data_IF_621014602369
#
_entry.id   IF_621014602369
#
_cell.length_a   1.000
_cell.length_b   1.000
_cell.length_c   1.000
_cell.angle_alpha   90.00
_cell.angle_beta   90.00
_cell.angle_gamma   90.00
#
_symmetry.space_group_name_H-M   'P 1'
#
loop_
_entity.id
_entity.type
_entity.pdbx_description
1 polymer ?
#
# COMPACT_ATOMS: atom_id res chain seq x y z
N UNK A 1 -15.36 -8.75 -17.60
CA UNK A 1 -13.85 -9.19 -16.98
C UNK A 1 -12.69 -8.59 -17.20
N UNK A 2 -12.24 -7.89 -16.88
CA UNK A 2 -10.26 -7.59 -17.04
C UNK A 2 -9.80 -7.90 -15.80
N UNK A 3 -9.19 -9.37 -16.12
CA UNK A 3 -8.33 -9.92 -14.97
C UNK A 3 -6.53 -9.31 -16.00
N UNK A 4 -6.03 -8.35 -15.70
CA UNK A 4 -4.48 -8.48 -15.84
C UNK A 4 -3.73 -8.04 -14.72
N UNK A 5 -3.13 -9.71 -14.77
CA UNK A 5 -1.90 -9.50 -13.65
C UNK A 5 -0.68 -8.31 -14.20
N UNK A 6 -0.76 -7.95 -12.93
CA UNK A 6 0.11 -6.86 -13.07
C UNK A 6 1.73 -7.18 -13.04
N UNK A 7 2.40 -7.39 -14.23
CA UNK A 7 3.81 -7.22 -14.74
C UNK A 7 4.80 -6.39 -14.62
N UNK A 8 4.09 -5.00 -14.16
CA UNK A 8 4.74 -3.81 -14.36
C UNK A 8 4.39 -2.85 -13.01
N UNK A 9 5.79 -2.98 -12.24
CA UNK A 9 5.57 -2.36 -10.65
C UNK A 9 5.49 -0.22 -10.74
N UNK A 10 5.78 -0.05 -12.16
CA UNK A 10 4.82 1.38 -11.89
C UNK A 10 3.25 1.45 -12.54
N UNK A 11 2.96 0.40 -12.47
CA UNK A 11 1.18 0.33 -12.11
C UNK A 11 0.31 1.07 -10.88
N UNK A 12 1.60 0.36 -9.82
CA UNK A 12 0.98 0.93 -8.82
C UNK A 12 1.08 2.40 -8.12
N UNK A 13 1.76 3.07 -8.61
CA UNK A 13 2.00 4.07 -8.80
C UNK A 13 0.75 4.98 -9.57
N UNK A 14 0.81 4.38 -10.67
CA UNK A 14 -0.18 4.90 -11.56
C UNK A 14 -1.65 4.98 -11.08
N UNK A 15 -2.11 3.40 -10.33
CA UNK A 15 -3.39 3.73 -9.80
C UNK A 15 -3.88 4.43 -9.11
N UNK A 16 -2.64 4.89 -8.04
CA UNK A 16 -3.12 5.33 -7.42
C UNK A 16 -3.26 6.60 -7.29
N UNK A 17 -2.48 7.32 -8.57
CA UNK A 17 -2.60 8.55 -9.27
C UNK A 17 -4.15 8.66 -9.48
N UNK A 18 -4.36 7.86 -10.46
CA UNK A 18 -5.64 7.36 -11.25
C UNK A 18 -7.05 7.73 -9.89
N UNK A 19 -6.98 7.09 -8.52
CA UNK A 19 -7.65 7.07 -7.91
C UNK A 19 -7.58 8.29 -7.08
N UNK A 20 -6.98 8.77 -6.63
CA UNK A 20 -6.54 9.63 -5.81
C UNK A 20 -7.66 11.41 -6.82
N UNK A 21 -7.92 11.09 -8.58
CA UNK A 21 -8.37 12.14 -8.81
C UNK A 21 -10.15 11.90 -8.99
N UNK A 22 -10.36 10.72 -8.14
CA UNK A 22 -11.39 10.39 -8.20
C UNK A 22 -12.00 11.39 -6.93
N UNK A 23 -13.58 11.84 -7.10
CA UNK A 23 -14.41 13.08 -6.52
C UNK A 23 -14.15 11.95 -4.92
N UNK A 24 -13.99 13.19 -3.66
CA UNK A 24 -13.98 12.82 -2.31
C UNK A 24 -12.83 11.88 -2.05
N UNK A 25 -11.79 11.28 -2.74
CA UNK A 25 -10.68 10.85 -2.34
C UNK A 25 -9.26 12.05 -2.46
N UNK A 26 -8.96 11.83 -0.71
CA UNK A 26 -8.22 12.42 -0.40
C UNK A 26 -6.37 11.70 -0.16
N UNK A 27 -6.91 10.18 -0.07
CA UNK A 27 -5.30 9.76 0.50
C UNK A 27 -5.67 7.96 -0.37
N UNK A 28 -4.56 7.97 -0.89
CA UNK A 28 -4.88 6.05 -1.63
C UNK A 28 -3.52 5.55 -1.44
N UNK A 29 -3.61 4.07 -0.83
CA UNK A 29 -2.89 3.50 -0.71
C UNK A 29 -3.21 2.23 -1.67
N UNK A 30 -2.36 2.22 -2.67
CA UNK A 30 -2.14 0.48 -3.65
C UNK A 30 -1.13 -0.18 -3.02
N UNK A 31 -1.39 -1.33 -3.05
CA UNK A 31 -0.33 -2.51 -3.21
C UNK A 31 -0.53 -3.60 -3.80
N UNK A 32 0.41 -4.77 -4.19
CA UNK A 32 0.33 -5.83 -4.93
C UNK A 32 1.97 -6.40 -4.85
N UNK A 33 1.65 -7.84 -4.71
CA UNK A 33 2.77 -8.97 -4.70
C UNK A 33 3.43 -9.60 -6.06
N UNK A 34 4.51 -9.19 -6.06
CA UNK A 34 5.43 -9.33 -7.16
C UNK A 34 6.97 -9.96 -6.41
N UNK A 35 7.36 -10.73 -7.30
CA UNK A 35 8.45 -11.71 -6.50
C UNK A 35 8.13 -11.79 -5.27
N UNK A 36 7.45 -12.44 -4.59
CA UNK A 36 7.58 -12.74 -2.99
C UNK A 36 7.74 -11.46 -2.55
N UNK A 37 7.26 -10.17 -2.62
CA UNK A 37 7.44 -8.84 -2.27
C UNK A 37 6.46 -8.30 -2.21
N UNK A 38 5.34 -7.36 -1.11
CA UNK A 38 4.37 -6.79 -1.12
C UNK A 38 5.12 -5.25 -1.52
N UNK A 39 4.56 -4.73 -2.61
CA UNK A 39 5.11 -3.36 -3.22
C UNK A 39 3.72 -2.70 -2.96
N UNK A 40 3.87 -1.59 -2.13
CA UNK A 40 2.88 -0.06 -1.94
C UNK A 40 3.17 1.48 -2.61
N UNK A 41 2.45 1.85 -2.88
CA UNK A 41 2.19 3.34 -3.60
C UNK A 41 1.23 4.07 -2.78
N UNK A 42 1.61 4.99 -2.06
CA UNK A 42 0.91 6.24 -1.56
C UNK A 42 0.97 7.42 -2.09
N UNK A 43 -0.30 7.92 -1.65
CA UNK A 43 -0.46 9.41 -2.71
C UNK A 43 -1.65 10.08 -1.69
N UNK A 44 -1.37 11.16 -1.61
CA UNK A 44 -2.25 12.15 -0.63
C UNK A 44 -2.34 13.94 -1.20
N UNK A 45 -3.44 14.14 -1.62
CA UNK A 45 -3.88 15.96 -1.43
C UNK A 45 -3.99 16.37 0.07
N UNK A 46 -3.49 15.37 1.03
CA UNK A 46 -3.79 16.62 2.04
C UNK A 46 -2.96 16.82 2.85
N UNK A 47 -2.68 18.61 2.91
CA UNK A 47 -1.85 18.83 3.13
C UNK A 47 -1.22 19.37 4.70
N UNK A 48 -2.04 18.83 5.54
CA UNK A 48 -2.71 18.30 6.59
C UNK A 48 -1.04 16.97 6.82
N UNK A 49 -1.13 16.30 6.24
CA UNK A 49 -0.39 15.13 6.15
C UNK A 49 0.75 15.19 5.06
N UNK A 50 1.65 14.28 5.88
CA UNK A 50 3.12 13.93 5.44
C UNK A 50 2.93 12.28 5.01
N UNK A 51 2.74 12.01 3.96
CA UNK A 51 2.43 10.72 3.21
C UNK A 51 3.80 9.61 3.58
N UNK A 52 4.63 10.10 3.20
CA UNK A 52 5.98 9.67 3.44
C UNK A 52 6.36 9.23 5.04
N UNK A 53 6.14 9.89 5.63
CA UNK A 53 6.33 9.78 7.54
C UNK A 53 5.32 8.89 7.81
N UNK A 54 3.78 8.36 7.24
CA UNK A 54 3.18 7.97 7.42
C UNK A 54 3.18 6.57 6.96
N UNK A 55 3.84 6.25 5.96
CA UNK A 55 4.35 5.43 5.33
C UNK A 55 5.01 4.58 5.69
N UNK A 56 6.26 5.30 6.73
CA UNK A 56 7.83 4.84 7.10
C UNK A 56 7.37 4.52 8.94
N UNK A 57 6.59 5.01 9.75
CA UNK A 57 5.86 4.67 10.71
C UNK A 57 5.28 3.59 10.64
N UNK A 58 4.42 3.27 9.77
CA UNK A 58 3.54 1.98 9.20
C UNK A 58 4.34 1.13 9.03
N UNK A 59 5.37 0.87 8.00
CA UNK A 59 5.81 -0.37 7.34
C UNK A 59 7.69 0.04 7.34
N UNK A 60 8.16 0.63 7.82
CA UNK A 60 9.55 1.28 8.26
C UNK A 60 10.25 -0.23 8.86
N UNK A 61 9.47 -0.59 10.12
CA UNK A 61 10.45 -1.78 10.71
C UNK A 61 10.24 -2.78 10.48
N UNK A 62 9.33 -3.15 9.02
CA UNK A 62 9.07 -4.03 8.88
C UNK A 62 9.57 -4.16 7.31
N UNK A 63 10.32 -3.44 6.57
CA UNK A 63 10.46 -3.14 5.33
C UNK A 63 11.36 -2.18 5.29
N UNK A 64 10.90 -1.77 3.84
CA UNK A 64 11.46 -0.26 3.17
C UNK A 64 10.47 0.28 3.21
N UNK A 65 10.70 2.06 3.39
CA UNK A 65 9.08 2.47 3.47
C UNK A 65 9.78 4.59 3.20
N UNK A 66 8.70 4.82 2.83
CA UNK A 66 9.15 6.56 2.96
C UNK A 66 8.94 7.44 1.71
N UNK A 67 9.32 8.28 1.74
CA UNK A 67 8.72 9.59 0.31
C UNK A 67 8.64 10.59 0.71
N UNK A 68 8.20 11.41 0.35
CA UNK A 68 7.39 12.87 0.35
C UNK A 68 6.11 13.16 0.79
N UNK A 69 5.98 14.31 0.95
CA UNK A 69 4.68 14.47 1.70
C UNK A 69 3.23 14.03 0.66
N UNK A 70 3.38 14.13 -0.78
CA UNK A 70 1.99 13.70 -1.24
C UNK A 70 2.25 12.50 -1.98
N UNK A 71 3.60 11.84 -1.97
CA UNK A 71 3.83 10.62 -2.67
C UNK A 71 4.99 9.40 -1.81
N UNK A 72 4.24 8.54 -1.51
CA UNK A 72 5.39 7.27 -0.87
C UNK A 72 5.04 6.27 -1.32
N UNK A 73 6.42 5.02 -0.98
CA UNK A 73 6.42 4.21 -1.16
C UNK A 73 6.53 2.57 -0.30
N UNK A 74 6.33 1.52 -0.14
CA UNK A 74 6.69 0.47 0.63
C UNK A 74 7.09 -0.49 0.05
N UNK A 75 7.94 -1.40 0.49
CA UNK A 75 8.26 -3.04 0.19
C UNK A 75 8.64 -3.65 1.34
N UNK A 76 7.77 -5.09 1.41
CA UNK A 76 7.77 -5.91 2.41
C UNK A 76 8.10 -7.28 1.70
N UNK A 77 9.42 -7.62 2.13
CA UNK A 77 9.52 -9.71 2.24
C UNK A 77 8.21 -10.10 3.04
N UNK A 78 7.78 -11.21 1.93
CA UNK A 78 6.75 -12.41 2.53
C UNK A 78 7.64 -13.53 2.98
N UNK A 79 9.02 -13.46 2.93
CA UNK A 79 9.88 -14.78 3.23
C UNK A 79 9.35 -16.10 3.34
N UNK A 80 8.97 -16.78 4.02
CA UNK A 80 8.32 -18.35 3.80
C UNK A 80 7.14 -18.19 3.40
N UNK A 81 6.47 -16.93 3.74
CA UNK A 81 4.97 -16.98 3.28
C UNK A 81 4.79 -16.66 1.81
N UNK A 82 6.28 -16.22 0.86
CA UNK A 82 6.18 -16.33 -0.67
C UNK A 82 5.93 -17.26 -1.40
N UNK A 83 5.89 -18.82 -0.59
CA UNK A 83 5.59 -20.33 -1.46
C UNK A 83 4.23 -20.68 -1.43
N UNK A 84 3.43 -19.71 -1.01
CA UNK A 84 2.11 -20.01 -1.18
C UNK A 84 1.57 -20.35 -2.36
N UNK A 85 1.30 -21.27 -2.94
CA UNK A 85 0.56 -21.46 -4.46
C UNK A 85 -0.96 -20.68 -4.48
N UNK A 86 -1.74 -20.70 -3.20
CA UNK A 86 -2.65 -19.92 -3.18
C UNK A 86 -3.05 -18.33 -2.77
N UNK A 87 -2.47 -17.55 -4.03
CA UNK A 87 -2.25 -16.28 -4.45
C UNK A 87 -3.52 -15.52 -4.17
N UNK A 88 -4.93 -16.08 -3.74
CA UNK A 88 -5.75 -15.12 -3.25
C UNK A 88 -6.03 -15.12 -2.14
N UNK A 89 -5.30 -16.23 -1.29
CA UNK A 89 -5.44 -16.34 0.23
C UNK A 89 -4.41 -14.90 0.41
N UNK A 90 -3.05 -15.40 -0.20
CA UNK A 90 -2.14 -14.49 -0.20
C UNK A 90 -2.34 -13.28 0.17
N UNK A 91 -3.02 -12.62 -1.32
CA UNK A 91 -3.10 -11.47 -1.53
C UNK A 91 -4.26 -10.92 -0.67
N UNK A 92 -5.74 -11.47 0.31
CA UNK A 92 -6.41 -11.13 0.87
C UNK A 92 -5.73 -10.89 2.35
N UNK A 93 -4.99 -11.68 2.75
CA UNK A 93 -3.80 -11.91 4.17
C UNK A 93 -2.77 -10.54 3.97
N UNK A 94 -2.32 -10.49 2.68
CA UNK A 94 -1.67 -9.15 2.69
C UNK A 94 -2.49 -7.93 2.87
N UNK A 95 -3.65 -7.75 2.46
CA UNK A 95 -4.39 -6.97 2.11
C UNK A 95 -4.99 -6.47 3.35
N UNK A 96 -5.30 -7.18 4.31
CA UNK A 96 -5.60 -7.28 5.42
C UNK A 96 -5.02 -6.23 6.33
N UNK A 97 -3.48 -7.12 6.76
CA UNK A 97 -2.33 -6.83 7.43
C UNK A 97 -2.02 -5.25 7.03
N UNK A 98 -1.82 -4.88 5.54
CA UNK A 98 -1.41 -3.71 5.17
C UNK A 98 -2.63 -2.26 5.58
N UNK A 99 -3.51 -2.70 5.37
CA UNK A 99 -4.80 -1.43 5.78
C UNK A 99 -4.68 -1.55 7.37
N UNK A 100 -4.66 -2.56 7.79
CA UNK A 100 -4.33 -2.77 9.69
C UNK A 100 -3.48 -1.89 10.09
N UNK A 101 -2.47 -1.84 9.12
CA UNK A 101 -0.95 -1.21 9.77
C UNK A 101 -0.67 0.53 9.09
N UNK A 102 -1.42 0.63 8.02
CA UNK A 102 -1.89 1.87 7.42
C UNK A 102 -2.92 2.66 8.33
N UNK A 103 -3.76 2.41 8.76
CA UNK A 103 -5.47 3.16 9.96
C UNK A 103 -4.47 3.10 10.92
N UNK A 104 -4.15 2.58 11.66
CA UNK A 104 -3.17 2.61 12.96
C UNK A 104 -2.34 3.72 13.07
N UNK A 105 -1.34 4.22 12.24
CA UNK A 105 -1.02 5.42 11.82
C UNK A 105 -1.71 6.32 11.44
N UNK A 106 -2.54 6.35 10.82
CA UNK A 106 -3.44 7.42 9.78
C UNK A 106 -4.44 8.04 11.45
N UNK A 107 -5.11 7.22 12.43
CA UNK A 107 -5.59 7.53 13.43
C UNK A 107 -7.08 7.72 13.34
N UNK A 108 -7.49 6.21 12.64
CA UNK A 108 -8.54 6.18 12.41
C UNK A 108 -8.30 4.69 13.10
N UNK A 109 -8.99 5.17 14.43
CA UNK A 109 -9.67 4.02 14.92
C UNK A 109 -11.07 3.90 14.84
N UNK A 110 -11.30 2.83 13.87
CA UNK A 110 -12.62 2.42 13.89
C UNK A 110 -12.79 2.33 15.23
N UNK A 111 -14.44 3.48 15.42
CA UNK A 111 -14.97 3.11 16.89
C UNK A 111 -15.77 1.72 16.53
N UNK A 112 -15.58 1.02 17.31
CA UNK A 112 -15.94 -0.25 17.43
C UNK A 112 -17.55 -0.30 17.82
#
# INVERSE_FOLDING_TARGET
SNDGFIRNRDTLPQAADYLLRLEGISTVLVFGIVDSTVHMSARSNDIRTHIGSIMEQAFGKIGNAGGHAQAAAAQIQLGLFGVVEDKETLIKMAGEAVTRRFFEVVGVSGKK
#
